data_IF_173288120084
#
_entry.id   IF_173288120084
#
_cell.length_a   1.000
_cell.length_b   1.000
_cell.length_c   1.000
_cell.angle_alpha   90.00
_cell.angle_beta   90.00
_cell.angle_gamma   90.00
#
_symmetry.space_group_name_H-M   'P 1'
#
loop_
_entity.id
_entity.type
_entity.pdbx_description
1 polymer ?
#
# COMPACT_ATOMS: atom_id res chain seq x y z
N UNK A 1 11.47 16.54 20.97
CA UNK A 1 12.72 15.48 21.28
C UNK A 1 13.70 14.31 20.71
N UNK A 2 14.42 14.11 19.99
CA UNK A 2 14.53 13.39 18.45
C UNK A 2 15.30 12.20 19.62
N UNK A 3 15.21 10.88 19.29
CA UNK A 3 15.63 9.65 19.92
C UNK A 3 15.89 8.88 18.11
N UNK A 4 17.91 8.25 18.02
CA UNK A 4 18.09 8.14 16.90
C UNK A 4 18.58 6.75 17.09
N UNK A 5 18.55 5.96 15.81
CA UNK A 5 19.21 4.56 15.94
C UNK A 5 20.82 4.78 15.74
N UNK A 6 21.85 3.23 16.14
CA UNK A 6 22.99 3.47 15.79
C UNK A 6 23.63 3.87 14.53
N UNK A 7 22.17 4.10 13.73
CA UNK A 7 23.28 5.03 12.15
C UNK A 7 22.33 6.46 12.05
N UNK A 8 22.39 6.89 13.28
CA UNK A 8 21.60 8.32 13.56
C UNK A 8 20.65 8.34 12.55
N UNK A 9 19.97 7.87 12.22
CA UNK A 9 18.27 7.90 11.80
C UNK A 9 17.33 8.34 13.22
N UNK A 10 16.75 9.26 12.75
CA UNK A 10 15.38 9.41 14.12
C UNK A 10 15.00 8.25 13.57
N UNK A 11 14.05 7.36 15.31
CA UNK A 11 13.36 6.17 15.58
C UNK A 11 11.94 7.36 16.11
N UNK A 12 12.23 8.21 16.88
CA UNK A 12 11.53 8.33 17.75
C UNK A 12 11.03 9.97 17.60
N UNK A 13 10.42 10.99 17.61
CA UNK A 13 10.20 12.04 17.58
C UNK A 13 9.36 12.74 17.88
N UNK A 14 9.31 13.18 19.24
CA UNK A 14 8.65 14.17 20.20
C UNK A 14 8.45 15.54 20.31
N UNK A 15 7.02 16.16 20.04
CA UNK A 15 6.41 17.36 19.91
C UNK A 15 6.09 17.13 21.25
N UNK A 16 6.20 19.15 21.61
CA UNK A 16 5.88 19.37 23.51
C UNK A 16 4.28 19.37 23.11
N UNK A 17 3.70 18.02 24.41
CA UNK A 17 2.42 17.50 24.50
C UNK A 17 2.28 16.06 24.19
N UNK A 18 3.85 15.03 24.23
CA UNK A 18 3.57 13.67 24.76
C UNK A 18 3.29 13.20 23.04
N UNK A 19 3.54 13.70 22.06
CA UNK A 19 2.99 13.01 20.59
C UNK A 19 4.28 12.57 20.13
N UNK A 20 4.49 11.55 20.32
CA UNK A 20 5.71 10.38 19.38
C UNK A 20 5.29 10.17 18.66
N UNK A 21 6.14 9.84 17.19
CA UNK A 21 6.19 9.44 16.03
C UNK A 21 6.95 8.18 16.51
N UNK A 22 6.38 7.37 15.66
CA UNK A 22 7.60 5.80 15.92
C UNK A 22 7.92 5.97 14.29
N UNK A 23 9.43 5.47 14.25
CA UNK A 23 9.80 4.69 12.95
C UNK A 23 10.53 3.78 12.85
N UNK A 24 10.63 2.82 12.07
CA UNK A 24 11.50 1.90 12.29
C UNK A 24 12.34 1.04 10.99
N UNK A 25 13.47 1.08 10.82
CA UNK A 25 14.14 0.94 9.31
C UNK A 25 14.20 -0.87 9.24
N UNK A 26 14.40 -1.48 8.42
CA UNK A 26 14.97 -2.30 8.09
C UNK A 26 16.52 -2.36 7.45
N UNK A 27 17.43 -3.02 7.66
CA UNK A 27 18.86 -3.38 7.33
C UNK A 27 19.43 -2.70 6.27
N UNK A 28 18.52 -2.24 5.27
CA UNK A 28 19.19 -1.56 3.94
C UNK A 28 18.70 -0.01 4.30
N UNK A 29 17.96 0.40 5.70
CA UNK A 29 17.39 1.58 5.70
C UNK A 29 16.09 2.09 5.13
N UNK A 30 15.40 1.33 4.93
CA UNK A 30 13.94 1.38 4.11
C UNK A 30 13.25 1.78 5.70
N UNK A 31 12.46 2.34 5.69
CA UNK A 31 11.09 2.41 6.53
C UNK A 31 10.02 1.09 6.54
N UNK A 32 10.10 0.56 7.68
CA UNK A 32 9.27 -0.62 7.64
C UNK A 32 8.32 -0.50 8.43
N UNK A 33 8.07 0.08 9.32
CA UNK A 33 6.90 0.47 10.47
C UNK A 33 7.45 2.00 10.70
N UNK A 34 5.96 2.66 10.22
CA UNK A 34 5.67 3.96 11.25
C UNK A 34 4.28 4.31 11.94
N UNK A 35 4.24 4.94 13.07
CA UNK A 35 3.20 4.88 13.76
C UNK A 35 3.10 6.08 14.02
N UNK A 36 2.14 7.22 13.94
CA UNK A 36 1.99 8.53 14.03
C UNK A 36 1.65 8.49 15.77
N UNK A 37 1.76 9.87 15.95
CA UNK A 37 1.46 9.93 17.44
C UNK A 37 0.00 9.62 17.34
N UNK A 38 -0.87 10.23 16.89
CA UNK A 38 -2.42 10.25 17.14
C UNK A 38 -2.65 8.70 17.56
N UNK A 39 -2.03 7.70 16.63
CA UNK A 39 -2.22 5.79 16.54
C UNK A 39 -1.41 5.70 17.47
N UNK A 40 -0.17 5.87 17.87
CA UNK A 40 -0.01 5.45 19.00
C UNK A 40 -0.43 5.99 20.78
N UNK A 41 -1.04 6.57 20.61
CA UNK A 41 -2.37 7.39 21.88
C UNK A 41 -3.36 6.25 21.85
N UNK A 42 -3.92 6.01 20.70
CA UNK A 42 -5.20 4.94 20.25
C UNK A 42 -4.10 3.58 20.51
N UNK A 43 -3.23 3.28 20.46
CA UNK A 43 -2.80 2.22 20.68
C UNK A 43 -2.38 1.68 22.30
N UNK A 44 -1.99 2.49 22.97
CA UNK A 44 -1.42 2.56 24.32
C UNK A 44 -2.60 3.03 25.26
N UNK A 45 -3.71 3.62 24.90
CA UNK A 45 -4.95 4.45 25.41
C UNK A 45 -5.84 3.50 26.24
N UNK A 46 -6.42 3.85 27.29
CA UNK A 46 -7.17 3.28 28.08
C UNK A 46 -8.43 4.41 28.74
N UNK A 47 -8.69 5.07 27.98
CA UNK A 47 -9.34 6.15 28.12
C UNK A 47 -11.04 5.63 27.58
N UNK A 48 -11.88 6.24 27.73
CA UNK A 48 -13.44 6.02 27.92
C UNK A 48 -13.59 5.79 25.95
N UNK A 49 -12.74 7.05 25.18
CA UNK A 49 -13.20 7.40 23.61
C UNK A 49 -11.69 6.57 22.77
N UNK A 50 -11.20 5.97 23.75
CA UNK A 50 -10.14 5.08 23.01
C UNK A 50 -10.38 3.44 23.05
N UNK A 51 -11.24 3.20 24.37
CA UNK A 51 -11.67 2.23 24.68
C UNK A 51 -12.80 1.93 23.32
N UNK A 52 -13.51 3.04 22.95
CA UNK A 52 -15.00 2.47 22.63
C UNK A 52 -14.60 2.60 21.21
N UNK A 53 -12.70 3.85 20.34
CA UNK A 53 -12.56 3.61 19.10
C UNK A 53 -11.50 2.15 18.88
N UNK A 54 -10.96 1.73 20.07
CA UNK A 54 -10.54 0.28 19.44
C UNK A 54 -11.57 -1.15 19.35
N UNK A 55 -12.70 -0.77 20.31
CA UNK A 55 -13.73 -1.65 20.35
C UNK A 55 -14.63 -1.82 18.83
N UNK A 56 -14.69 -0.46 18.25
CA UNK A 56 -15.23 -0.41 16.76
C UNK A 56 -13.97 -1.04 16.21
N UNK A 57 -12.79 -0.49 16.14
CA UNK A 57 -12.23 -1.25 15.34
C UNK A 57 -11.57 -2.81 15.71
N UNK A 58 -12.21 -3.34 16.44
CA UNK A 58 -12.34 -5.10 16.56
C UNK A 58 -10.81 -5.32 17.22
N UNK A 59 -10.02 -4.36 18.06
CA UNK A 59 -8.18 -4.38 18.51
C UNK A 59 -8.83 -4.40 19.99
N UNK A 60 -9.76 -3.77 20.40
CA UNK A 60 -9.80 -3.98 22.05
C UNK A 60 -9.04 -5.29 22.97
N UNK A 61 -9.25 -6.65 22.50
CA UNK A 61 -8.78 -8.08 23.15
C UNK A 61 -6.93 -7.61 22.91
N UNK A 62 -6.61 -7.11 22.11
CA UNK A 62 -5.26 -7.16 21.50
C UNK A 62 -4.18 -6.69 22.75
N UNK A 63 -3.02 -6.61 22.84
CA UNK A 63 -1.78 -5.89 23.33
C UNK A 63 -1.95 -5.03 22.57
N UNK A 64 -1.19 -3.76 23.54
CA UNK A 64 -0.80 -2.34 22.70
C UNK A 64 0.03 -2.36 21.71
N UNK A 65 1.21 -3.47 21.58
CA UNK A 65 1.80 -3.49 20.51
C UNK A 65 1.13 -4.63 19.22
N UNK A 66 0.09 -5.22 19.26
CA UNK A 66 -0.56 -5.97 17.92
C UNK A 66 -1.42 -4.63 18.12
N UNK A 67 -1.58 -3.69 18.34
CA UNK A 67 -3.04 -2.57 17.97
C UNK A 67 -1.50 -1.25 17.47
N UNK A 68 -0.77 -1.22 18.11
CA UNK A 68 0.07 -0.31 17.30
C UNK A 68 0.29 -0.92 15.52
N UNK A 69 0.93 -1.97 15.49
CA UNK A 69 1.11 -2.72 14.28
C UNK A 69 -0.38 -2.66 13.37
N UNK A 70 -1.31 -2.90 13.81
CA UNK A 70 -2.07 -2.49 12.93
C UNK A 70 -2.68 -1.15 12.94
N UNK A 71 -2.57 -0.35 13.88
CA UNK A 71 -2.65 1.52 13.40
C UNK A 71 -1.42 2.27 12.70
N UNK A 72 -0.51 1.27 12.67
CA UNK A 72 0.59 1.87 12.04
C UNK A 72 1.10 1.70 10.10
N UNK A 73 0.93 2.14 9.72
CA UNK A 73 2.15 1.72 8.52
C UNK A 73 3.36 0.80 8.17
N UNK A 74 2.90 0.20 7.45
CA UNK A 74 3.88 -1.21 7.62
C UNK A 74 3.74 -1.68 5.98
N UNK A 75 5.27 -1.21 6.12
CA UNK A 75 6.07 -1.68 4.06
C UNK A 75 6.98 -2.94 4.10
N UNK A 76 6.35 -3.91 3.08
CA UNK A 76 7.09 -4.93 3.09
C UNK A 76 8.17 -4.73 1.92
N UNK A 77 9.81 -5.36 1.95
CA UNK A 77 10.38 -4.85 0.67
C UNK A 77 10.55 -6.18 0.14
N UNK A 78 11.18 -6.29 -0.86
CA UNK A 78 12.11 -7.18 -1.42
C UNK A 78 13.05 -8.15 -0.44
N UNK A 79 13.63 -8.95 -0.97
CA UNK A 79 14.93 -9.47 -0.02
C UNK A 79 16.08 -9.02 0.09
N UNK A 80 16.69 -7.92 -1.50
CA UNK A 80 17.19 -7.42 -1.60
C UNK A 80 17.27 -5.84 -0.71
N UNK A 81 15.90 -5.44 -0.60
CA UNK A 81 15.73 -3.87 0.14
C UNK A 81 14.88 -3.14 -1.07
N UNK A 82 15.72 -3.59 -2.20
CA UNK A 82 15.13 -2.63 -3.04
C UNK A 82 14.05 -2.58 -3.84
N UNK A 83 12.96 -2.93 -3.79
CA UNK A 83 11.75 -3.13 -3.65
C UNK A 83 10.73 -3.04 -2.74
N UNK A 84 9.77 -2.02 -2.68
CA UNK A 84 8.81 -2.26 -1.71
C UNK A 84 7.40 -3.36 -2.57
N UNK A 85 7.64 -4.12 -1.90
CA UNK A 85 6.26 -5.21 -2.50
C UNK A 85 4.79 -4.89 -2.02
N UNK A 86 4.62 -4.42 -1.06
CA UNK A 86 3.48 -4.22 -0.12
C UNK A 86 3.87 -3.07 1.11
N UNK A 87 2.78 -2.75 1.01
CA UNK A 87 2.29 -1.50 2.31
C UNK A 87 1.09 -2.11 2.72
N UNK A 88 0.70 -1.63 3.63
CA UNK A 88 -0.56 -1.72 4.88
C UNK A 88 -0.82 -0.64 5.63
N UNK A 89 -1.56 0.31 5.63
CA UNK A 89 -1.95 1.60 6.20
C UNK A 89 -2.65 1.71 7.59
N UNK A 90 -2.96 2.41 8.24
CA UNK A 90 -3.49 2.75 9.54
C UNK A 90 -4.75 1.65 9.52
N UNK A 91 -5.27 0.48 10.64
CA UNK A 91 -6.85 0.49 10.63
C UNK A 91 -7.62 1.72 10.53
N UNK A 92 -8.73 1.39 9.69
CA UNK A 92 -9.73 2.40 10.40
C UNK A 92 -11.28 1.96 10.01
N UNK A 93 -12.05 2.26 10.46
CA UNK A 93 -13.13 2.03 9.96
C UNK A 93 -13.73 2.39 7.99
N UNK A 94 -14.09 2.07 7.20
CA UNK A 94 -14.44 2.20 6.07
C UNK A 94 -15.79 1.54 6.05
N UNK A 95 -16.52 1.80 4.53
CA UNK A 95 -17.74 1.71 4.02
C UNK A 95 -17.60 0.88 2.84
N UNK A 96 -17.62 -0.49 2.61
CA UNK A 96 -17.46 -1.24 1.28
C UNK A 96 -18.45 -0.96 0.45
N UNK A 97 -17.94 -0.64 -0.42
CA UNK A 97 -18.57 -0.25 -2.03
C UNK A 97 -19.11 -1.17 -3.15
N UNK A 98 -18.87 -2.07 -2.75
CA UNK A 98 -18.43 -3.79 -3.50
C UNK A 98 -18.96 -4.84 -2.28
N UNK A 99 -19.88 -5.62 -2.75
CA UNK A 99 -19.70 -7.19 -1.92
C UNK A 99 -18.41 -7.63 -1.95
N UNK A 100 -17.88 -8.14 -0.66
CA UNK A 100 -16.57 -9.11 0.02
C UNK A 100 -17.27 -10.53 -0.47
N UNK A 101 -16.39 -11.28 -0.89
CA UNK A 101 -16.89 -12.83 -0.55
C UNK A 101 -15.56 -12.88 0.51
N UNK A 102 -16.43 -13.28 1.25
CA UNK A 102 -15.10 -14.69 2.36
C UNK A 102 -15.04 -16.11 1.59
N UNK A 103 -14.98 -16.76 2.91
CA UNK A 103 -14.85 -18.38 2.76
C UNK A 103 -15.53 -19.14 4.09
N UNK A 104 -14.69 -20.34 4.07
CA UNK A 104 -15.53 -20.93 4.99
C UNK A 104 -15.80 -20.24 6.78
N UNK A 105 -14.49 -19.50 6.97
CA UNK A 105 -14.78 -18.89 8.18
C UNK A 105 -14.86 -17.79 8.27
N UNK A 106 -14.92 -16.91 7.44
CA UNK A 106 -15.80 -15.57 6.89
C UNK A 106 -16.50 -15.46 6.40
N UNK A 107 -18.03 -15.06 6.82
CA UNK A 107 -19.03 -14.89 5.72
C UNK A 107 -19.16 -14.02 4.94
N UNK A 108 -19.71 -13.84 3.45
CA UNK A 108 -19.82 -12.94 2.65
C UNK A 108 -20.29 -11.40 3.41
N UNK A 109 -19.91 -10.32 2.74
CA UNK A 109 -19.79 -9.29 3.07
C UNK A 109 -20.57 -8.60 1.84
N UNK A 110 -22.22 -7.53 2.36
CA UNK A 110 -22.24 -7.13 1.37
C UNK A 110 -21.69 -5.72 1.07
N UNK A 111 -22.22 -4.77 0.17
CA UNK A 111 -21.80 -3.38 -0.44
C UNK A 111 -23.06 -2.90 0.71
N UNK A 112 -22.62 -1.24 0.91
CA UNK A 112 -22.76 -0.80 2.31
C UNK A 112 -22.28 -1.23 3.93
N UNK A 113 -21.58 -2.01 3.81
CA UNK A 113 -21.27 -2.27 5.36
C UNK A 113 -20.13 -1.66 5.33
N UNK A 114 -20.34 -1.50 6.92
CA UNK A 114 -19.21 -0.67 7.76
C UNK A 114 -18.11 -1.79 8.58
N UNK A 115 -17.33 -1.54 8.43
CA UNK A 115 -15.94 -2.61 8.80
C UNK A 115 -14.89 -1.93 8.76
N UNK A 116 -13.92 -2.54 9.83
CA UNK A 116 -12.35 -2.14 10.13
C UNK A 116 -11.67 -3.12 9.28
N UNK A 117 -10.79 -1.63 8.21
CA UNK A 117 -10.06 -2.45 7.25
C UNK A 117 -8.65 -1.44 7.05
N UNK A 118 -7.58 -1.96 6.52
CA UNK A 118 -6.65 -0.98 6.19
C UNK A 118 -6.29 -1.04 4.65
N UNK A 119 -6.03 -0.17 4.40
CA UNK A 119 -5.59 0.38 3.05
C UNK A 119 -4.26 -0.93 2.96
N UNK A 120 -4.41 -1.61 2.02
CA UNK A 120 -3.19 -2.48 1.08
C UNK A 120 -2.69 -2.42 -0.41
N UNK A 121 -1.71 -2.10 -0.27
CA UNK A 121 -1.16 -1.37 -1.32
C UNK A 121 0.13 -2.90 -1.68
N UNK A 122 -0.37 -3.42 -3.07
CA UNK A 122 0.46 -4.82 -3.57
C UNK A 122 1.14 -4.28 -4.76
N UNK A 123 2.53 -3.76 -5.27
CA UNK A 123 3.48 -3.49 -6.02
C UNK A 123 4.02 -4.74 -6.81
N UNK A 124 4.18 -4.88 -8.38
CA UNK A 124 4.17 -5.96 -9.35
C UNK A 124 5.34 -4.57 -9.87
N UNK A 125 6.61 -5.85 -10.32
CA UNK A 125 7.63 -4.87 -10.85
C UNK A 125 8.04 -6.42 -12.00
N UNK A 126 8.54 -6.09 -13.38
CA UNK A 126 8.61 -6.00 -14.40
C UNK A 126 8.12 -7.36 -14.53
N UNK A 127 6.81 -6.99 -14.53
CA UNK A 127 6.07 -8.12 -15.21
C UNK A 127 5.74 -8.10 -16.73
N UNK A 128 6.10 -9.29 -17.23
CA UNK A 128 6.57 -9.31 -18.93
C UNK A 128 7.93 -9.00 -19.59
N UNK A 129 8.74 -8.30 -18.54
CA UNK A 129 9.91 -8.20 -19.02
C UNK A 129 11.06 -9.12 -19.75
N UNK A 130 11.24 -8.76 -21.36
CA UNK A 130 11.61 -10.31 -21.74
C UNK A 130 13.21 -10.84 -20.84
N UNK A 131 13.15 -12.00 -21.13
CA UNK A 131 14.79 -12.60 -20.47
C UNK A 131 15.68 -12.72 -21.30
N UNK A 132 15.55 -13.01 -22.52
CA UNK A 132 16.13 -13.11 -24.03
C UNK A 132 17.88 -11.61 -24.13
N UNK A 133 17.90 -10.76 -23.08
CA UNK A 133 18.96 -10.21 -22.75
C UNK A 133 18.24 -8.74 -23.72
N UNK A 134 17.12 -8.40 -24.52
CA UNK A 134 16.70 -7.53 -25.40
C UNK A 134 16.74 -6.16 -24.16
N UNK A 135 15.98 -6.52 -22.99
CA UNK A 135 15.76 -5.15 -21.99
C UNK A 135 17.12 -4.60 -21.15
N UNK A 136 16.78 -3.72 -21.94
CA UNK A 136 17.74 -2.20 -20.85
C UNK A 136 17.61 -2.05 -19.97
N UNK A 137 16.67 -2.38 -19.53
CA UNK A 137 15.97 -1.64 -17.86
C UNK A 137 15.44 -2.66 -16.71
N UNK A 138 15.50 -2.71 -15.80
CA UNK A 138 14.96 -3.14 -14.71
C UNK A 138 14.44 -2.43 -13.23
N UNK A 139 13.72 -3.47 -12.78
CA UNK A 139 13.39 -2.63 -11.34
C UNK A 139 11.75 -1.25 -11.62
N UNK A 140 11.22 -2.00 -12.82
CA UNK A 140 10.45 -0.97 -12.88
C UNK A 140 8.57 -1.25 -12.50
N UNK A 141 8.30 -0.34 -11.88
CA UNK A 141 6.93 -0.90 -11.60
C UNK A 141 6.02 -1.31 -12.71
N UNK A 142 5.28 -2.02 -12.37
CA UNK A 142 4.60 -2.72 -13.81
C UNK A 142 3.27 -3.15 -13.38
N UNK A 143 3.08 -2.83 -12.59
CA UNK A 143 1.47 -2.89 -11.55
C UNK A 143 1.49 -2.45 -10.60
N UNK A 144 0.14 -1.61 -9.68
CA UNK A 144 -0.21 -1.58 -8.53
C UNK A 144 -1.51 -1.65 -8.09
N UNK A 145 -1.83 -2.47 -7.23
CA UNK A 145 -3.43 -2.52 -6.43
C UNK A 145 -3.79 -2.21 -5.36
N UNK A 146 -4.80 -1.24 -5.34
CA UNK A 146 -4.88 -0.48 -3.76
C UNK A 146 -6.15 -1.12 -3.54
N UNK A 147 -5.98 -1.75 -1.85
CA UNK A 147 -7.57 -2.51 -1.82
C UNK A 147 -7.99 -2.05 -0.53
N UNK A 148 -8.96 -2.57 0.36
CA UNK A 148 -9.37 -2.82 1.73
C UNK A 148 -9.00 -4.29 2.12
N UNK A 149 -7.96 -3.71 2.84
CA UNK A 149 -7.71 -5.25 3.24
C UNK A 149 -8.44 -6.02 4.90
N UNK A 150 -9.17 -6.58 5.07
CA UNK A 150 -10.31 -6.94 6.06
C UNK A 150 -9.46 -8.11 7.02
N UNK A 151 -9.50 -7.97 7.96
CA UNK A 151 -8.69 -9.35 8.99
C UNK A 151 -9.57 -10.46 8.76
N UNK A 152 -9.31 -11.54 8.57
CA UNK A 152 -9.59 -12.77 8.42
C UNK A 152 -10.08 -13.27 6.98
N UNK A 153 -10.17 -12.10 5.76
CA UNK A 153 -11.01 -12.41 4.72
C UNK A 153 -9.10 -12.94 3.88
N UNK A 154 -9.79 -13.19 2.62
CA UNK A 154 -8.49 -14.30 1.62
C UNK A 154 -8.35 -13.43 0.50
N UNK A 155 -9.41 -11.90 0.37
CA UNK A 155 -8.84 -11.09 -0.41
C UNK A 155 -9.56 -9.51 -0.15
N UNK A 156 -8.77 -8.85 -0.90
CA UNK A 156 -9.06 -7.45 -0.33
C UNK A 156 -10.39 -6.84 -0.59
N UNK A 157 -11.46 -5.80 -0.15
CA UNK A 157 -12.38 -5.16 -0.90
C UNK A 157 -12.04 -4.12 -1.98
N UNK A 158 -12.65 -3.94 -2.56
CA UNK A 158 -12.74 -2.52 -3.28
C UNK A 158 -11.88 -2.13 -3.92
N UNK A 159 -10.97 -3.26 -4.59
CA UNK A 159 -9.52 -3.16 -5.06
C UNK A 159 -9.93 -2.03 -6.66
N UNK A 160 -8.69 -1.50 -6.42
CA UNK A 160 -8.18 -0.95 -7.52
C UNK A 160 -7.10 -1.05 -8.23
N UNK A 161 -6.69 -1.59 -9.23
CA UNK A 161 -4.98 -1.63 -9.92
C UNK A 161 -4.96 -0.89 -11.52
N UNK A 162 -3.72 -0.16 -11.59
CA UNK A 162 -3.42 -0.31 -12.70
C UNK A 162 -1.94 -0.79 -13.55
N UNK A 163 -1.74 -0.65 -14.35
CA UNK A 163 -0.41 -1.33 -15.21
C UNK A 163 0.06 -0.35 -15.85
N UNK A 164 1.18 -0.58 -15.86
CA UNK A 164 2.15 0.19 -16.47
C UNK A 164 2.80 -0.80 -17.68
N UNK A 165 2.79 -0.44 -19.26
CA UNK A 165 3.56 -1.36 -20.18
C UNK A 165 4.29 -0.76 -20.90
N UNK A 166 6.05 -1.34 -20.85
CA UNK A 166 7.07 -0.93 -21.24
C UNK A 166 7.97 -1.38 -22.85
N UNK A 167 8.18 -0.08 -23.29
CA UNK A 167 9.17 -1.17 -24.23
C UNK A 167 10.30 -1.68 -23.63
N UNK A 168 10.71 -2.55 -23.48
CA UNK A 168 12.13 -2.72 -22.59
C UNK A 168 13.10 -2.80 -23.37
N UNK A 169 13.22 -2.61 -24.64
CA UNK A 169 14.44 -2.68 -25.23
C UNK A 169 15.03 -0.95 -25.14
N UNK A 170 13.96 -0.18 -25.33
CA UNK A 170 14.16 1.58 -25.00
C UNK A 170 14.12 2.11 -23.76
N UNK A 171 13.45 1.27 -22.43
CA UNK A 171 13.50 1.71 -21.03
C UNK A 171 12.47 2.19 -21.07
N UNK A 172 11.05 2.81 -22.40
CA UNK A 172 10.52 3.66 -22.05
C UNK A 172 9.07 3.09 -21.58
N UNK A 173 8.15 4.02 -20.56
CA UNK A 173 6.74 3.86 -20.77
C UNK A 173 5.99 4.11 -21.86
N UNK A 174 5.14 2.83 -22.20
CA UNK A 174 4.13 2.71 -23.66
C UNK A 174 2.81 2.82 -23.43
N UNK A 175 2.39 2.51 -22.56
CA UNK A 175 1.12 2.60 -21.98
C UNK A 175 0.85 2.71 -20.25
N UNK A 176 -0.04 3.44 -19.62
CA UNK A 176 -0.60 3.06 -18.62
C UNK A 176 -2.30 2.53 -18.57
N UNK A 177 -2.43 1.82 -18.06
CA UNK A 177 -4.51 1.15 -18.33
C UNK A 177 -4.54 1.21 -16.45
N UNK A 178 -5.46 2.29 -16.70
CA UNK A 178 -6.33 2.23 -14.95
C UNK A 178 -7.58 0.94 -15.10
N UNK A 179 -7.92 0.64 -13.58
CA UNK A 179 -8.57 -0.62 -13.64
C UNK A 179 -8.74 -1.89 -15.27
N UNK A 180 -7.33 -2.41 -15.45
CA UNK A 180 -7.21 -3.22 -16.08
C UNK A 180 -8.30 -4.47 -16.24
N UNK A 181 -9.19 -4.85 -15.01
CA UNK A 181 -9.83 -5.88 -15.13
C UNK A 181 -11.14 -5.14 -15.32
N UNK A 182 -11.62 -3.71 -15.43
CA UNK A 182 -12.73 -3.47 -15.24
C UNK A 182 -13.24 -2.35 -16.51
N UNK A 183 -13.11 -1.13 -16.02
CA UNK A 183 -13.11 -0.05 -17.50
C UNK A 183 -11.74 -0.02 -18.35
N UNK A 184 -10.75 -0.73 -18.17
CA UNK A 184 -9.45 -0.84 -18.79
C UNK A 184 -9.30 0.89 -19.60
N UNK A 185 -9.36 2.04 -18.86
CA UNK A 185 -8.98 3.26 -19.22
C UNK A 185 -7.81 3.30 -19.62
N UNK A 186 -7.28 3.35 -21.01
CA UNK A 186 -5.47 3.37 -21.57
C UNK A 186 -5.08 4.65 -22.05
N UNK A 187 -4.75 5.18 -21.57
CA UNK A 187 -3.26 5.95 -21.65
C UNK A 187 -2.47 5.61 -22.48
N UNK A 188 -1.51 5.58 -23.97
CA UNK A 188 -0.61 5.16 -24.32
C UNK A 188 0.50 6.47 -24.93
N UNK A 189 1.24 6.34 -25.28
CA UNK A 189 2.34 7.36 -25.81
C UNK A 189 3.63 6.52 -26.65
N UNK A 190 3.42 6.48 -27.82
CA UNK A 190 4.47 6.13 -28.87
C UNK A 190 5.67 6.62 -28.96
N UNK A 191 6.54 6.37 -29.35
CA UNK A 191 8.33 7.02 -29.73
C UNK A 191 8.58 6.49 -30.69
N UNK A 192 9.36 7.45 -31.44
CA UNK A 192 10.76 7.38 -32.75
C UNK A 192 11.94 6.55 -32.10
N UNK A 193 12.56 6.16 -32.93
CA UNK A 193 13.99 5.31 -33.05
C UNK A 193 14.62 6.06 -31.74
N UNK A 194 14.59 7.22 -31.75
CA UNK A 194 15.51 7.90 -30.53
C UNK A 194 14.68 8.15 -29.45
N UNK A 195 13.65 7.42 -29.16
CA UNK A 195 12.95 7.54 -27.83
C UNK A 195 12.17 9.28 -27.57
N UNK A 196 12.13 9.49 -28.63
CA UNK A 196 11.17 11.09 -28.85
C UNK A 196 9.39 10.88 -28.94
N UNK A 197 8.50 11.47 -28.01
CA UNK A 197 7.58 11.19 -28.41
C UNK A 197 6.92 11.29 -29.61
N UNK A 198 6.25 10.76 -30.24
CA UNK A 198 5.76 10.69 -31.51
C UNK A 198 3.85 11.30 -31.64
N UNK A 199 3.58 10.51 -30.46
CA UNK A 199 1.79 10.51 -30.56
C UNK A 199 1.54 10.21 -29.07
N UNK A 200 0.50 11.03 -28.41
CA UNK A 200 0.09 10.40 -27.25
C UNK A 200 -2.08 10.04 -27.75
N UNK A 201 -2.54 9.38 -26.99
CA UNK A 201 -3.81 9.10 -26.84
C UNK A 201 -4.70 8.95 -25.34
N UNK A 202 -5.58 10.04 -25.37
CA UNK A 202 -5.72 9.98 -24.03
C UNK A 202 -7.28 8.64 -24.13
N UNK A 203 -7.60 8.12 -22.92
CA UNK A 203 -8.29 7.20 -22.46
C UNK A 203 -9.80 7.80 -23.54
N UNK A 204 -10.26 6.93 -24.60
CA UNK A 204 -11.47 6.99 -25.15
C UNK A 204 -11.37 8.37 -26.11
N UNK A 205 -10.23 8.69 -26.38
CA UNK A 205 -10.18 9.28 -27.78
C UNK A 205 -10.07 8.71 -29.00
N UNK A 206 -10.58 8.98 -29.61
CA UNK A 206 -10.57 8.33 -31.23
C UNK A 206 -9.71 9.49 -31.85
#
# INVERSE_FOLDING_TARGET
>A
ITYTNASGRAVNTGLPGRHLTVTQYDRFGNTVFELLATNLELAVGSEAYQVNEQSELGILADTPTERARQLGTVSVYSADGMRKLEEYGPLHLVTLTKPLNGDADSPALPAGVQVAARAHTTIGYDEGRPTDGTATVSNQLTSTTVGAAIDGYPTDGDTRSTATVYDWAKGLQTAVVVDPGGLKLKSATSYDAQGRTVKTTAPKSN
#
